data_IF_680504731106
#
_entry.id   IF_680504731106
#
_cell.length_a   1.000
_cell.length_b   1.000
_cell.length_c   1.000
_cell.angle_alpha   90.00
_cell.angle_beta   90.00
_cell.angle_gamma   90.00
#
_symmetry.space_group_name_H-M   'P 1'
#
loop_
_entity.id
_entity.type
_entity.pdbx_description
1 polymer ?
#
# COMPACT_ATOMS: atom_id res chain seq x y z
N UNK A 1 10.04 -23.03 -23.12
CA UNK A 1 10.76 -21.71 -23.66
C UNK A 1 10.65 -20.76 -22.44
N UNK A 2 12.07 -20.91 -21.81
CA UNK A 2 12.61 -20.32 -20.72
C UNK A 2 12.11 -18.46 -20.99
N UNK A 3 11.18 -17.80 -20.53
CA UNK A 3 11.27 -16.28 -20.79
C UNK A 3 12.58 -16.16 -19.58
N UNK A 4 13.82 -15.61 -19.73
CA UNK A 4 14.51 -14.98 -19.07
C UNK A 4 13.64 -13.30 -19.35
N UNK A 5 13.13 -13.70 -17.67
CA UNK A 5 12.49 -12.15 -17.27
C UNK A 5 13.35 -11.08 -17.45
N UNK A 6 13.22 -10.18 -18.85
CA UNK A 6 14.25 -9.54 -19.04
C UNK A 6 14.05 -8.52 -18.10
N UNK A 7 15.35 -8.06 -17.98
CA UNK A 7 15.82 -7.24 -16.66
C UNK A 7 15.64 -6.04 -17.14
N UNK A 8 13.93 -4.92 -16.32
CA UNK A 8 13.30 -4.28 -16.62
C UNK A 8 14.49 -3.37 -15.89
N UNK A 9 14.81 -2.35 -16.63
CA UNK A 9 15.87 -1.06 -16.18
C UNK A 9 14.85 -0.36 -15.17
N UNK A 10 14.94 -0.55 -14.44
CA UNK A 10 14.23 0.48 -13.29
C UNK A 10 14.64 1.55 -12.68
N UNK A 11 16.30 1.28 -13.20
CA UNK A 11 16.76 3.00 -12.73
C UNK A 11 16.50 3.43 -13.58
N UNK A 12 16.39 3.37 -15.14
CA UNK A 12 15.73 4.15 -16.40
C UNK A 12 14.42 4.53 -16.60
N UNK A 13 13.71 3.23 -15.62
CA UNK A 13 12.02 4.14 -15.49
C UNK A 13 11.68 4.60 -15.07
N UNK A 14 12.53 4.86 -13.44
CA UNK A 14 12.67 5.84 -12.58
C UNK A 14 13.28 7.40 -12.41
N UNK A 15 14.62 7.12 -13.64
CA UNK A 15 15.06 8.49 -13.98
C UNK A 15 14.88 9.76 -14.46
N UNK A 16 13.23 9.83 -14.75
CA UNK A 16 12.22 10.39 -15.09
C UNK A 16 12.47 11.53 -14.31
N UNK A 17 11.72 12.87 -14.34
CA UNK A 17 11.74 13.78 -13.40
C UNK A 17 11.33 13.81 -12.36
N UNK A 18 12.17 12.95 -11.73
CA UNK A 18 11.76 12.49 -10.39
C UNK A 18 11.81 13.42 -8.90
N UNK A 19 11.22 14.80 -9.67
CA UNK A 19 10.89 16.09 -8.72
C UNK A 19 9.57 16.24 -8.80
N UNK A 20 8.72 15.38 -9.30
CA UNK A 20 7.28 15.55 -9.26
C UNK A 20 6.80 14.30 -8.49
N UNK A 21 5.47 14.58 -7.47
CA UNK A 21 4.57 12.97 -7.55
C UNK A 21 4.12 12.51 -8.83
N UNK A 22 3.55 13.47 -9.27
CA UNK A 22 2.76 12.84 -10.89
C UNK A 22 3.81 12.22 -11.54
N UNK A 23 4.72 12.60 -11.49
CA UNK A 23 5.89 11.88 -12.26
C UNK A 23 6.40 11.02 -11.89
N UNK A 24 6.52 10.75 -10.55
CA UNK A 24 6.71 9.07 -9.87
C UNK A 24 5.72 8.08 -10.17
N UNK A 25 4.49 8.42 -10.25
CA UNK A 25 3.56 7.74 -10.33
C UNK A 25 3.26 7.39 -12.09
N UNK A 26 3.04 8.41 -12.65
CA UNK A 26 3.82 7.77 -14.10
C UNK A 26 4.77 6.72 -14.67
N UNK A 27 6.05 7.13 -13.49
CA UNK A 27 7.08 6.28 -14.13
C UNK A 27 7.03 4.74 -13.61
N UNK A 28 5.97 4.87 -12.34
CA UNK A 28 5.60 3.36 -11.74
C UNK A 28 4.54 2.61 -12.31
N UNK A 29 3.84 3.41 -13.21
CA UNK A 29 2.54 3.35 -14.16
C UNK A 29 3.38 2.39 -15.28
N UNK A 30 4.26 2.72 -16.04
CA UNK A 30 4.88 2.23 -16.79
C UNK A 30 5.72 0.62 -16.53
N UNK A 31 5.99 0.35 -15.18
CA UNK A 31 6.63 -0.99 -14.75
C UNK A 31 6.11 -2.20 -14.83
N UNK A 32 6.41 -3.31 -16.06
CA UNK A 32 5.44 -4.27 -16.30
C UNK A 32 4.90 -5.18 -14.71
N UNK A 33 3.77 -5.71 -14.88
CA UNK A 33 2.81 -6.49 -14.37
C UNK A 33 3.56 -8.22 -14.48
N UNK A 34 4.02 -8.48 -12.95
CA UNK A 34 4.39 -9.63 -13.05
C UNK A 34 3.42 -11.03 -13.50
N UNK A 35 3.80 -11.96 -13.89
CA UNK A 35 3.00 -13.52 -14.52
C UNK A 35 2.79 -13.66 -12.88
N UNK A 36 1.77 -15.00 -12.37
CA UNK A 36 2.00 -15.65 -11.20
C UNK A 36 3.19 -16.44 -11.09
N UNK A 37 3.65 -17.12 -12.26
CA UNK A 37 4.71 -17.88 -12.39
C UNK A 37 6.47 -17.25 -12.37
N UNK A 38 6.27 -15.78 -13.05
CA UNK A 38 7.38 -15.05 -12.91
C UNK A 38 7.62 -14.48 -10.95
N UNK A 39 6.57 -14.15 -10.35
CA UNK A 39 6.12 -14.09 -9.34
C UNK A 39 6.99 -14.86 -8.42
N UNK A 40 6.40 -16.24 -8.58
CA UNK A 40 6.88 -17.81 -7.53
C UNK A 40 8.10 -17.82 -7.69
N UNK A 41 8.73 -17.81 -9.38
CA UNK A 41 10.05 -17.82 -9.23
C UNK A 41 10.57 -16.99 -8.78
N UNK A 42 10.58 -15.51 -8.58
CA UNK A 42 11.39 -14.27 -7.71
C UNK A 42 11.20 -14.87 -6.37
N UNK A 43 10.03 -15.47 -5.99
CA UNK A 43 9.64 -15.43 -4.62
C UNK A 43 10.49 -16.34 -3.83
N UNK A 44 10.70 -17.60 -4.94
CA UNK A 44 11.70 -18.69 -4.70
C UNK A 44 12.87 -18.49 -4.73
N UNK A 45 13.38 -17.91 -5.68
CA UNK A 45 14.76 -17.07 -5.97
C UNK A 45 15.61 -15.79 -4.30
N UNK A 46 14.27 -15.62 -3.88
CA UNK A 46 14.41 -15.22 -3.11
C UNK A 46 14.77 -15.30 -1.40
N UNK A 47 13.73 -16.54 -1.25
CA UNK A 47 13.51 -17.71 -0.18
C UNK A 47 14.95 -18.54 -0.11
N UNK A 48 15.19 -18.93 -1.10
CA UNK A 48 16.29 -20.23 -1.24
C UNK A 48 17.80 -19.54 -0.93
N UNK A 49 18.26 -18.58 -1.83
CA UNK A 49 19.15 -17.73 -2.05
C UNK A 49 19.66 -16.33 -1.42
N UNK A 50 17.97 -15.60 -0.77
CA UNK A 50 18.35 -14.26 0.06
C UNK A 50 18.84 -13.47 -1.49
N UNK A 51 18.14 -14.10 -2.84
CA UNK A 51 18.29 -12.92 -3.92
C UNK A 51 17.87 -11.63 -3.95
N UNK A 52 18.76 -11.07 -3.72
CA UNK A 52 18.33 -8.92 -3.32
C UNK A 52 17.52 -8.84 -4.55
N UNK A 53 18.36 -9.05 -5.68
CA UNK A 53 17.37 -8.82 -7.21
C UNK A 53 16.53 -9.27 -7.23
N UNK A 54 16.24 -10.16 -6.71
CA UNK A 54 14.85 -11.00 -6.80
C UNK A 54 13.48 -10.44 -5.86
N UNK A 55 13.89 -9.55 -4.43
CA UNK A 55 13.37 -8.46 -3.65
C UNK A 55 13.33 -7.64 -4.17
N UNK A 56 14.18 -6.82 -5.02
CA UNK A 56 14.03 -5.67 -5.58
C UNK A 56 12.77 -5.85 -6.55
N UNK A 57 12.94 -6.76 -7.63
CA UNK A 57 12.44 -6.93 -8.89
C UNK A 57 10.36 -7.33 -8.38
N UNK A 58 10.47 -8.19 -7.46
CA UNK A 58 9.37 -8.11 -6.61
C UNK A 58 8.89 -6.95 -5.89
N UNK A 59 9.41 -5.82 -5.28
CA UNK A 59 8.78 -5.13 -5.14
C UNK A 59 8.46 -3.94 -5.99
N UNK A 60 9.31 -3.75 -6.90
CA UNK A 60 9.06 -2.77 -8.10
C UNK A 60 7.78 -3.14 -9.13
N UNK A 61 7.78 -4.00 -9.05
CA UNK A 61 6.59 -4.30 -9.70
C UNK A 61 5.02 -4.21 -8.69
N UNK A 62 5.23 -4.38 -7.62
CA UNK A 62 3.87 -4.19 -6.67
C UNK A 62 3.81 -2.75 -6.15
N UNK A 63 5.09 -1.64 -6.84
CA UNK A 63 4.74 -0.31 -6.43
C UNK A 63 3.70 0.15 -6.97
N UNK A 64 2.93 -0.13 -7.87
CA UNK A 64 1.30 0.19 -8.69
C UNK A 64 0.31 -0.02 -6.90
N UNK A 65 0.38 -1.05 -6.80
CA UNK A 65 -0.39 -1.59 -5.91
C UNK A 65 -0.48 -0.70 -4.48
N UNK A 66 0.91 -0.14 -4.22
CA UNK A 66 0.87 0.52 -3.21
C UNK A 66 0.55 1.74 -3.15
N UNK A 67 0.62 2.53 -4.18
CA UNK A 67 0.21 3.98 -5.01
C UNK A 67 -1.26 3.38 -4.28
N UNK A 68 -2.34 2.17 -4.97
CA UNK A 68 -3.40 2.41 -5.00
C UNK A 68 -4.36 2.16 -3.87
N UNK A 69 -3.23 1.43 -2.86
CA UNK A 69 -3.73 1.27 -1.65
C UNK A 69 -3.63 3.07 -0.68
N UNK A 70 -2.79 3.88 -0.94
CA UNK A 70 -2.39 4.64 -0.18
C UNK A 70 -3.08 6.25 -0.78
N UNK A 71 -3.71 5.54 -2.11
CA UNK A 71 -5.03 6.99 -2.38
C UNK A 71 -6.47 6.94 -1.65
N UNK A 72 -6.48 5.95 -0.53
CA UNK A 72 -7.53 5.52 0.25
C UNK A 72 -7.55 6.18 1.41
N UNK A 73 -6.13 6.84 1.79
CA UNK A 73 -5.62 7.56 2.67
C UNK A 73 -6.04 8.90 2.66
N UNK A 74 -5.92 9.31 2.29
CA UNK A 74 -6.41 10.67 1.33
C UNK A 74 -7.22 11.38 2.63
N UNK A 75 -6.90 12.73 3.07
CA UNK A 75 -8.17 13.96 3.84
C UNK A 75 -7.41 13.31 5.27
N UNK A 76 -6.44 12.66 5.60
CA UNK A 76 -5.96 12.48 7.06
C UNK A 76 -5.23 13.92 7.34
N UNK A 77 -5.13 14.79 6.51
CA UNK A 77 -4.21 15.93 6.10
C UNK A 77 -2.61 15.49 6.19
N UNK A 78 -2.21 14.45 5.86
CA UNK A 78 -1.10 13.80 5.42
C UNK A 78 -0.62 13.85 4.03
N UNK A 79 0.61 13.66 3.59
CA UNK A 79 1.07 14.18 2.01
C UNK A 79 0.64 13.00 1.65
N UNK A 80 0.32 12.69 0.03
CA UNK A 80 0.20 11.09 -0.23
C UNK A 80 1.81 10.68 0.04
N UNK A 81 2.75 11.30 -0.94
CA UNK A 81 3.75 11.03 -0.71
C UNK A 81 4.41 10.44 0.31
N UNK A 82 4.15 10.91 1.13
CA UNK A 82 4.38 10.36 2.48
C UNK A 82 3.69 8.82 2.98
N UNK A 83 2.31 8.83 2.54
CA UNK A 83 1.61 7.55 2.88
C UNK A 83 2.05 6.18 2.07
N UNK A 84 2.65 6.66 0.59
CA UNK A 84 3.27 6.38 -0.35
C UNK A 84 4.40 5.37 -0.02
N UNK A 85 5.35 5.83 0.67
CA UNK A 85 6.54 5.94 1.30
C UNK A 85 6.22 4.86 2.36
N UNK A 86 5.32 4.82 3.31
CA UNK A 86 5.03 3.95 3.94
C UNK A 86 4.31 2.64 3.51
N UNK A 87 3.72 3.05 2.78
CA UNK A 87 3.23 1.62 2.22
C UNK A 87 4.22 0.84 1.62
N UNK A 88 5.27 1.07 1.11
CA UNK A 88 6.39 0.73 0.20
C UNK A 88 6.69 0.05 1.51
N UNK A 89 7.34 0.46 2.54
CA UNK A 89 8.10 -0.26 3.68
C UNK A 89 6.84 -1.25 4.10
N UNK A 90 5.97 -1.10 4.15
CA UNK A 90 4.95 -2.37 4.35
C UNK A 90 4.87 -3.67 3.24
N UNK A 91 4.94 -2.69 1.87
CA UNK A 91 5.65 -4.01 0.41
C UNK A 91 6.61 -4.89 1.28
N UNK A 92 7.65 -4.18 1.45
CA UNK A 92 9.01 -4.75 1.41
C UNK A 92 8.99 -5.51 2.43
N UNK A 93 8.89 -5.23 4.20
CA UNK A 93 8.19 -6.33 5.25
C UNK A 93 7.73 -7.35 4.82
N UNK A 94 6.43 -7.41 3.70
CA UNK A 94 5.90 -8.57 3.12
C UNK A 94 6.81 -9.22 2.32
N UNK A 95 7.43 -8.72 1.35
CA UNK A 95 8.13 -9.70 0.38
C UNK A 95 8.89 -10.13 1.14
N UNK A 96 10.13 -9.32 2.31
CA UNK A 96 10.46 -10.62 3.48
C UNK A 96 10.47 -11.79 3.72
N UNK A 97 9.03 -11.98 4.14
CA UNK A 97 8.22 -12.91 5.05
C UNK A 97 6.81 -13.68 3.68
N UNK A 98 7.22 -13.29 2.50
CA UNK A 98 6.17 -14.02 1.78
C UNK A 98 6.73 -15.28 1.54
N UNK A 99 5.24 -16.72 1.36
CA UNK A 99 6.41 -18.08 1.17
C UNK A 99 5.42 -18.38 0.00
N UNK A 100 5.80 -18.70 -0.89
CA UNK A 100 5.56 -18.76 -2.25
C UNK A 100 4.95 -20.66 -2.52
N UNK A 101 5.00 -21.19 -1.27
CA UNK A 101 4.44 -22.61 -1.33
C UNK A 101 2.99 -22.43 -0.99
N UNK A 102 2.47 -21.31 -0.42
CA UNK A 102 1.02 -21.00 0.08
C UNK A 102 0.08 -20.72 -1.77
N UNK A 103 0.56 -20.70 -2.70
CA UNK A 103 0.44 -20.19 -3.79
C UNK A 103 -0.67 -19.48 -4.51
N UNK A 104 -0.50 -18.10 -3.26
CA UNK A 104 -1.32 -17.28 -3.53
C UNK A 104 -0.29 -16.18 -4.27
N UNK A 105 -0.99 -15.20 -4.33
CA UNK A 105 -0.62 -14.22 -5.46
C UNK A 105 -0.26 -13.14 -3.59
N UNK A 106 1.24 -12.44 -3.97
CA UNK A 106 1.77 -11.59 -3.27
C UNK A 106 1.12 -10.46 -2.83
N UNK A 107 0.18 -9.95 -3.77
CA UNK A 107 -0.94 -8.77 -3.55
C UNK A 107 -1.26 -8.91 -1.95
N UNK A 108 -1.84 -10.18 -2.23
CA UNK A 108 -3.15 -10.69 -1.22
C UNK A 108 -2.53 -10.77 -0.03
N UNK A 109 -1.21 -11.19 0.11
CA UNK A 109 -0.62 -11.34 1.00
C UNK A 109 0.13 -9.65 1.95
N UNK A 110 0.55 -8.87 1.07
CA UNK A 110 1.23 -7.45 1.03
C UNK A 110 -0.30 -6.57 1.34
N UNK A 111 -1.17 -7.02 1.00
CA UNK A 111 -2.10 -5.63 1.71
C UNK A 111 -2.02 -5.32 2.72
N UNK A 112 -2.43 -6.49 3.74
CA UNK A 112 -2.49 -6.09 5.05
C UNK A 112 -0.54 -5.67 6.16
N UNK A 113 0.01 -5.99 5.42
CA UNK A 113 0.89 -5.28 5.78
C UNK A 113 1.39 -3.75 5.26
N UNK A 114 0.82 -3.83 4.05
CA UNK A 114 1.03 -1.91 3.38
C UNK A 114 -0.04 -1.12 4.59
N UNK A 115 -1.24 -1.74 4.62
CA UNK A 115 -2.43 -1.26 5.71
C UNK A 115 -1.79 -0.72 6.95
N UNK A 116 -1.25 -1.59 7.51
CA UNK A 116 -0.89 -1.59 8.79
C UNK A 116 0.16 -0.34 8.87
N UNK A 117 1.38 -0.45 7.90
CA UNK A 117 2.13 0.72 7.81
C UNK A 117 1.73 1.90 7.76
N UNK A 118 0.92 2.24 7.05
CA UNK A 118 -0.09 3.22 6.90
C UNK A 118 -0.73 3.91 7.67
N UNK A 119 -1.41 2.77 8.78
CA UNK A 119 -2.68 3.13 9.70
C UNK A 119 -1.33 3.28 10.99
N UNK A 120 -0.70 3.04 11.16
CA UNK A 120 0.77 3.09 12.27
C UNK A 120 1.21 4.66 11.81
N UNK A 121 1.23 4.82 10.88
CA UNK A 121 1.93 6.31 10.00
C UNK A 121 1.09 7.53 10.64
N UNK A 122 -0.26 7.40 9.72
CA UNK A 122 -1.33 7.81 10.04
C UNK A 122 -2.05 7.83 11.75
N UNK A 123 -1.83 7.45 12.80
CA UNK A 123 -2.51 7.71 13.91
C UNK A 123 -1.27 8.48 14.33
N UNK A 124 0.41 8.41 14.50
CA UNK A 124 1.08 9.07 14.93
C UNK A 124 1.70 10.10 14.59
N UNK A 125 0.74 10.50 13.18
CA UNK A 125 1.50 11.91 12.30
C UNK A 125 0.15 13.14 12.22
N UNK A 126 -1.08 12.15 12.29
CA UNK A 126 -2.26 12.85 11.81
C UNK A 126 -2.53 14.26 12.88
N UNK A 127 -1.94 14.57 13.56
CA UNK A 127 -1.78 15.71 14.34
C UNK A 127 -0.48 15.62 15.41
N UNK A 128 0.01 17.17 15.73
CA UNK A 128 1.30 17.65 16.44
C UNK A 128 1.57 17.06 17.61
N UNK A 129 0.61 16.95 18.41
CA UNK A 129 0.53 16.30 19.68
C UNK A 129 -0.18 14.79 19.70
N UNK A 130 0.88 14.38 19.92
CA UNK A 130 0.77 12.24 20.43
C UNK A 130 -0.26 12.22 21.16
N UNK A 131 -0.80 11.39 21.29
CA UNK A 131 -1.80 10.74 22.13
C UNK A 131 -1.91 9.16 22.32
N UNK A 132 -1.59 8.86 23.17
CA UNK A 132 -1.58 7.02 23.82
C UNK A 132 -3.00 6.50 22.84
N UNK A 133 -3.31 5.81 22.17
CA UNK A 133 -4.33 4.97 21.71
C UNK A 133 -4.80 3.86 22.32
N UNK A 134 -5.93 3.08 22.24
CA UNK A 134 -5.86 2.10 23.10
C UNK A 134 -6.53 1.00 20.93
N UNK A 135 -6.73 -0.07 21.36
CA UNK A 135 -7.07 -1.05 19.94
C UNK A 135 -8.47 -0.66 19.57
N UNK A 136 -9.39 -0.23 20.55
CA UNK A 136 -10.53 0.31 20.50
C UNK A 136 -10.96 1.65 19.85
N UNK A 137 -9.98 2.47 20.38
CA UNK A 137 -10.02 4.02 20.03
C UNK A 137 -8.99 4.01 18.15
N UNK A 138 -8.32 3.22 17.90
CA UNK A 138 -7.86 3.00 16.48
C UNK A 138 -8.72 1.98 15.70
N UNK A 139 -9.19 1.45 15.85
CA UNK A 139 -10.75 1.19 15.51
C UNK A 139 -11.51 2.10 14.87
N UNK A 140 -12.01 3.09 15.83
CA UNK A 140 -13.25 3.71 15.91
C UNK A 140 -12.66 5.26 15.08
N UNK A 141 -11.24 5.74 15.40
CA UNK A 141 -10.49 6.71 14.69
C UNK A 141 -11.25 6.67 13.10
N UNK A 142 -10.29 5.27 12.53
CA UNK A 142 -10.36 5.27 11.35
C UNK A 142 -12.21 4.63 10.33
N UNK A 143 -13.08 3.90 11.25
CA UNK A 143 -14.21 4.22 10.76
C UNK A 143 -15.16 5.33 11.10
N UNK A 144 -14.60 6.15 12.12
CA UNK A 144 -15.23 7.45 12.38
C UNK A 144 -15.10 8.51 10.54
N UNK A 145 -13.81 8.07 10.02
CA UNK A 145 -13.85 9.07 9.13
C UNK A 145 -14.76 8.51 7.49
N UNK A 146 -14.44 6.77 7.86
CA UNK A 146 -15.35 6.43 6.99
C UNK A 146 -16.84 6.35 7.28
N UNK A 147 -17.67 6.29 7.70
CA UNK A 147 -18.70 7.14 8.32
C UNK A 147 -19.49 8.37 8.05
N UNK A 148 -18.16 9.43 8.07
CA UNK A 148 -18.54 10.76 8.22
C UNK A 148 -18.76 10.94 6.65
N UNK A 149 -18.51 10.09 5.45
CA UNK A 149 -19.19 10.21 3.96
C UNK A 149 -20.77 10.49 4.02
N UNK A 150 -21.37 9.46 4.57
CA UNK A 150 -22.33 9.13 5.42
C UNK A 150 -23.54 9.81 6.07
N UNK A 151 -22.72 10.92 6.72
CA UNK A 151 -23.38 12.31 7.86
C UNK A 151 -24.16 13.00 6.71
N UNK A 152 -25.20 12.34 6.10
CA UNK A 152 -26.43 13.14 6.01
C UNK A 152 -27.12 13.48 6.79
N UNK A 153 -27.75 15.03 6.55
CA UNK A 153 -28.49 15.48 7.48
C UNK A 153 -29.64 14.29 7.62
N UNK A 154 -30.54 14.35 8.71
CA UNK A 154 -31.69 13.37 9.30
C UNK A 154 -32.51 13.95 8.00
N UNK A 155 -33.12 12.61 7.52
CA UNK A 155 -34.58 13.33 7.05
C UNK A 155 -35.55 13.58 7.41
N UNK A 156 -36.56 14.36 7.29
CA UNK A 156 -37.47 14.69 8.14
C UNK A 156 -38.26 13.93 8.84
N UNK A 157 -38.68 12.30 8.01
CA UNK A 157 -38.71 11.50 8.87
C UNK A 157 -37.47 10.48 10.01
N UNK A 158 -36.82 10.67 9.64
CA UNK A 158 -35.79 10.17 10.45
C UNK A 158 -35.56 10.81 11.73
N UNK A 159 -35.81 12.17 11.54
CA UNK A 159 -35.83 13.38 12.72
C UNK A 159 -36.96 13.38 13.50
N UNK A 160 -38.10 13.08 13.05
CA UNK A 160 -39.40 12.93 14.34
C UNK A 160 -39.29 11.55 14.25
N UNK A 161 -38.90 10.56 13.81
CA UNK A 161 -38.69 9.06 14.83
C UNK A 161 -37.73 9.39 16.00
N UNK A 162 -36.67 10.11 16.02
CA UNK A 162 -35.62 10.16 17.03
C UNK A 162 -36.28 11.30 17.90
N UNK A 163 -37.13 11.86 17.86
CA UNK A 163 -37.87 13.37 18.66
C UNK A 163 -39.33 12.92 19.19
N UNK A 164 -39.17 11.60 19.76
CA UNK A 164 -40.44 10.62 20.22
C UNK A 164 -39.67 9.66 21.13
#
# INVERSE_FOLDING_TARGET
>A
MTTAVAKFNYDLALAGPVGSLDGYIQAVGSIPVLSKEDEQALARRLRDNEDLDAARDLVMAHLRFVIHIAKGYTGYGLPLNDLIQEGNVGLMKAVKRFDPDYDVRLVSFAVHWIRAEIHEFVLKNWRIVKVATTKAQRKLFFNLRKKKKTLSWLTDAETKAVAK
#
